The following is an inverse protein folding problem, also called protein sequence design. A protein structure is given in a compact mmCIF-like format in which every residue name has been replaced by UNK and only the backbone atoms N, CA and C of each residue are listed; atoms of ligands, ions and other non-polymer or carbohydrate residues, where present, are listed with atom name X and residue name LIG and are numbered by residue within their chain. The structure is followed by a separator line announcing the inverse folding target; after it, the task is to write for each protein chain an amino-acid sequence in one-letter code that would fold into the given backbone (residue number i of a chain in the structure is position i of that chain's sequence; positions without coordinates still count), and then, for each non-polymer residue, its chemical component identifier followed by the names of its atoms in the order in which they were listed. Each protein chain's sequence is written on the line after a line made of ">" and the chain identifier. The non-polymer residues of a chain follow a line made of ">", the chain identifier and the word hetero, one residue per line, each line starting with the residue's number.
data_IF_489107043507
#
_entry.id   IF_489107043507
#
_cell.length_a   1.000
_cell.length_b   1.000
_cell.length_c   1.000
_cell.angle_alpha   90.00
_cell.angle_beta   90.00
_cell.angle_gamma   90.00
#
_symmetry.space_group_name_H-M   'P 1'
#
loop_
_entity.id
_entity.type
_entity.pdbx_description
1 polymer ?
#
# COMPACT_ATOMS: atom_id res chain seq x y z
N UNK A 1 -5.09 0.19 -7.32
CA UNK A 1 -4.78 0.59 -8.62
C UNK A 1 -6.25 0.94 -9.90
N UNK A 2 -7.32 -0.27 -9.61
CA UNK A 2 -7.99 -0.35 -10.20
C UNK A 2 -9.27 0.91 -10.20
N UNK A 3 -9.31 1.60 -9.39
CA UNK A 3 -9.82 2.67 -8.85
C UNK A 3 -9.74 3.85 -10.10
N UNK A 4 -8.05 4.21 -10.58
CA UNK A 4 -7.94 4.79 -11.62
C UNK A 4 -8.30 4.36 -12.98
N UNK A 5 -8.66 3.28 -13.16
CA UNK A 5 -9.01 2.58 -14.32
C UNK A 5 -10.60 2.58 -14.56
N UNK A 6 -11.15 2.25 -13.47
CA UNK A 6 -12.45 3.05 -12.91
C UNK A 6 -12.90 3.83 -13.58
N UNK A 7 -12.22 4.96 -12.61
CA UNK A 7 -12.49 6.62 -13.21
C UNK A 7 -11.96 7.39 -14.52
N UNK A 8 -11.38 6.49 -15.18
CA UNK A 8 -11.27 6.60 -16.57
C UNK A 8 -11.92 6.17 -17.66
N UNK A 9 -12.74 5.28 -17.34
CA UNK A 9 -13.69 4.24 -17.95
C UNK A 9 -15.08 5.19 -17.53
N UNK A 10 -15.07 5.88 -16.51
CA UNK A 10 -16.55 6.71 -16.19
C UNK A 10 -16.38 7.84 -17.15
N UNK A 11 -14.84 8.70 -17.03
CA UNK A 11 -14.56 9.98 -18.22
C UNK A 11 -14.50 9.61 -19.37
N UNK A 12 -14.70 8.00 -20.27
CA UNK A 12 -14.59 8.37 -21.41
C UNK A 12 -13.78 9.07 -21.96
N UNK A 13 -12.58 8.62 -21.31
CA UNK A 13 -11.28 8.86 -21.48
C UNK A 13 -10.27 7.73 -22.33
N UNK A 14 -9.64 8.00 -23.75
CA UNK A 14 -9.00 7.49 -24.08
C UNK A 14 -7.73 6.55 -23.65
N UNK A 15 -7.72 4.86 -23.50
CA UNK A 15 -6.43 4.48 -22.91
C UNK A 15 -5.11 4.24 -24.26
N UNK A 16 -4.97 5.54 -24.30
CA UNK A 16 -3.48 5.74 -24.77
C UNK A 16 -1.69 5.59 -23.74
N UNK A 17 -0.67 5.24 -24.66
CA UNK A 17 0.50 4.82 -24.50
C UNK A 17 0.58 5.25 -22.74
N UNK A 18 0.50 6.76 -23.16
CA UNK A 18 0.68 7.60 -22.07
C UNK A 18 0.09 7.22 -20.78
N UNK A 19 -1.04 6.48 -20.93
CA UNK A 19 -2.23 5.88 -19.57
C UNK A 19 -1.52 4.87 -19.42
N UNK A 20 -0.97 3.94 -19.71
CA UNK A 20 -0.80 2.91 -19.85
C UNK A 20 0.92 2.70 -18.75
N UNK A 21 1.76 3.88 -19.22
CA UNK A 21 2.52 4.39 -18.44
C UNK A 21 2.42 4.49 -17.04
N UNK A 22 1.66 5.39 -16.92
CA UNK A 22 1.25 6.13 -15.53
C UNK A 22 0.87 4.76 -14.72
N UNK A 23 -0.14 4.04 -15.18
CA UNK A 23 -0.33 2.78 -14.75
C UNK A 23 0.50 1.97 -13.83
N UNK A 24 1.79 1.67 -14.99
CA UNK A 24 3.02 1.27 -14.75
C UNK A 24 3.61 1.71 -13.74
N UNK A 25 3.69 3.00 -13.63
CA UNK A 25 4.13 4.13 -12.03
C UNK A 25 3.74 3.68 -11.29
N UNK A 26 2.36 4.43 -11.22
CA UNK A 26 1.41 4.04 -9.65
C UNK A 26 1.56 2.12 -9.35
N UNK A 27 1.64 1.21 -9.86
CA UNK A 27 1.80 0.20 -9.32
C UNK A 27 2.98 0.28 -8.71
N UNK A 28 4.03 0.39 -9.18
CA UNK A 28 6.00 0.73 -8.26
C UNK A 28 5.57 0.89 -7.41
N UNK A 29 4.76 2.04 -7.55
CA UNK A 29 5.10 3.29 -6.05
C UNK A 29 3.81 2.26 -4.92
N UNK A 30 3.01 2.00 -5.39
CA UNK A 30 1.96 1.26 -4.43
C UNK A 30 2.67 0.20 -3.75
N UNK A 31 3.23 -0.78 -4.76
CA UNK A 31 4.12 -1.99 -3.98
C UNK A 31 5.46 -0.92 -3.06
N UNK A 32 6.18 -0.48 -3.82
CA UNK A 32 7.72 0.36 -2.70
C UNK A 32 6.85 0.64 -1.04
N UNK A 33 5.58 1.13 -1.40
CA UNK A 33 4.67 1.82 0.23
C UNK A 33 4.72 0.75 1.17
N UNK A 34 4.36 -0.60 0.07
CA UNK A 34 3.24 -1.95 0.48
C UNK A 34 4.70 -2.40 1.66
N UNK A 35 6.23 -2.37 0.86
CA UNK A 35 7.29 -3.32 1.09
C UNK A 35 8.12 -2.95 2.09
N UNK A 36 7.83 -1.03 2.44
CA UNK A 36 8.13 -0.31 3.60
C UNK A 36 7.57 -0.87 4.57
N UNK A 37 6.25 -0.84 4.52
CA UNK A 37 5.57 -1.08 5.80
C UNK A 37 5.73 -2.23 6.76
N UNK A 38 5.78 -3.20 5.53
CA UNK A 38 5.69 -4.58 5.57
C UNK A 38 7.69 -4.92 6.42
N UNK A 39 8.27 -4.78 5.92
CA UNK A 39 10.03 -4.85 6.66
C UNK A 39 9.40 -4.30 7.87
N UNK A 40 9.47 -2.56 8.06
CA UNK A 40 8.89 -2.35 9.32
C UNK A 40 8.02 -3.10 10.10
N UNK A 41 7.75 -3.50 10.13
CA UNK A 41 6.80 -4.64 11.09
C UNK A 41 7.76 -5.91 11.07
N UNK A 42 8.26 -6.46 10.34
CA UNK A 42 9.19 -7.55 10.45
C UNK A 42 10.38 -6.98 11.44
N UNK A 43 10.67 -5.81 11.06
CA UNK A 43 12.21 -5.62 11.89
C UNK A 43 11.33 -5.13 13.54
N UNK A 44 9.63 -5.12 13.94
CA UNK A 44 9.58 -4.61 15.02
C UNK A 44 8.96 -5.55 15.79
N UNK A 45 8.73 -6.67 15.02
CA UNK A 45 7.96 -7.78 15.74
C UNK A 45 9.59 -8.35 16.48
N UNK A 46 10.74 -8.28 15.44
CA UNK A 46 12.22 -8.94 15.81
C UNK A 46 12.98 -8.35 17.20
N UNK A 47 12.39 -7.36 17.15
CA UNK A 47 12.80 -6.43 18.29
C UNK A 47 11.93 -6.20 19.70
N UNK A 48 10.30 -5.92 19.28
CA UNK A 48 9.56 -5.65 20.88
C UNK A 48 8.31 -6.93 20.51
N UNK A 49 9.13 -8.50 20.69
CA UNK A 49 8.75 -9.63 21.20
C UNK A 49 7.35 -9.57 22.16
N UNK A 50 7.78 -8.87 23.24
CA UNK A 50 6.80 -8.73 24.16
C UNK A 50 5.08 -7.68 24.11
N UNK A 51 4.82 -7.11 23.25
CA UNK A 51 4.03 -6.28 23.00
C UNK A 51 3.05 -7.06 22.26
N UNK A 52 1.43 -6.92 22.04
CA UNK A 52 0.49 -7.19 21.33
C UNK A 52 0.58 -7.02 20.01
N UNK A 53 0.12 -7.60 18.93
CA UNK A 53 0.88 -7.33 17.34
C UNK A 53 -0.25 -6.60 16.88
N UNK A 54 -1.30 -6.23 17.30
CA UNK A 54 -2.05 -4.77 16.81
C UNK A 54 -1.18 -3.57 17.42
N UNK A 55 -0.27 -3.55 18.34
CA UNK A 55 0.01 -2.52 18.82
C UNK A 55 1.51 -2.29 18.01
N UNK A 56 1.74 -3.87 17.63
CA UNK A 56 3.23 -3.62 16.54
C UNK A 56 2.96 -2.95 15.73
N UNK A 57 1.68 -3.21 14.60
CA UNK A 57 1.33 -2.85 13.83
C UNK A 57 1.09 -1.07 13.34
N UNK A 58 0.35 -0.50 14.61
CA UNK A 58 0.30 0.73 14.75
C UNK A 58 1.70 1.41 15.00
N UNK A 59 2.73 0.82 15.59
CA UNK A 59 3.80 1.87 16.00
C UNK A 59 4.56 1.77 14.24
N UNK A 60 4.60 0.31 13.71
CA UNK A 60 5.28 0.12 12.30
C UNK A 60 4.11 1.09 11.41
N UNK A 61 3.02 1.40 11.21
CA UNK A 61 2.35 2.40 10.11
C UNK A 61 2.64 4.06 10.54
N UNK A 62 3.03 4.11 12.15
CA UNK A 62 3.06 5.26 12.18
C UNK A 62 4.78 5.65 12.20
N UNK A 63 5.74 4.44 11.94
CA UNK A 63 7.06 4.83 11.52
C UNK A 63 7.29 5.28 10.00
N UNK A 64 6.67 4.43 10.03
CA UNK A 64 6.89 4.59 8.10
C UNK A 64 5.59 5.65 7.17
N UNK A 65 4.54 5.80 7.96
CA UNK A 65 3.59 7.22 7.53
C UNK A 65 4.70 8.02 6.88
N UNK A 66 5.52 8.99 8.38
CA UNK A 66 6.29 10.74 8.16
C UNK A 66 7.18 10.34 7.13
N UNK A 67 7.80 8.76 6.32
CA UNK A 67 8.86 8.53 5.36
C UNK A 67 7.52 8.49 3.77
N UNK A 68 6.28 7.79 3.96
CA UNK A 68 5.54 7.84 2.74
C UNK A 68 4.90 8.79 2.35
N UNK A 69 4.85 9.84 3.37
CA UNK A 69 4.20 11.33 3.73
C UNK A 69 5.06 11.94 2.40
N UNK A 70 6.09 12.16 3.12
CA UNK A 70 7.46 12.93 2.42
C UNK A 70 7.30 12.88 1.35
N UNK A 71 7.76 11.74 0.73
CA UNK A 71 7.77 11.25 -0.43
C UNK A 71 6.79 11.72 -1.19
N UNK A 72 5.45 10.80 -0.97
CA UNK A 72 4.39 11.55 -1.81
C UNK A 72 4.40 13.01 -1.96
N UNK A 73 4.52 13.56 -1.22
CA UNK A 73 4.87 15.24 -1.57
C UNK A 73 5.73 15.46 -2.22
N UNK A 74 6.85 15.31 -2.44
CA UNK A 74 7.45 15.27 -3.43
C UNK A 74 7.77 15.50 -4.41
N UNK A 75 6.89 14.03 -4.96
CA UNK A 75 6.21 13.46 -5.79
C UNK A 75 5.00 14.14 -6.40
N UNK A 76 3.77 14.95 -6.25
CA UNK A 76 2.69 15.49 -5.88
C UNK A 76 3.22 16.90 -6.77
N UNK A 77 4.44 17.44 -5.91
CA UNK A 77 4.92 18.54 -6.23
C UNK A 77 5.12 18.82 -8.09
N UNK A 78 5.93 18.00 -8.78
CA UNK A 78 6.43 17.67 -10.27
C UNK A 78 4.87 17.67 -10.94
N UNK A 79 4.24 16.58 -10.33
CA UNK A 79 2.78 15.83 -11.03
C UNK A 79 1.87 17.10 -11.37
N UNK A 80 2.04 17.82 -10.23
CA UNK A 80 0.66 19.51 -10.23
C UNK A 80 1.72 20.24 -11.18
N UNK A 81 2.89 20.18 -11.32
CA UNK A 81 3.75 21.61 -12.29
C UNK A 81 2.91 20.67 -13.76
N UNK A 82 3.09 19.38 -14.05
CA UNK A 82 2.76 18.51 -15.44
C UNK A 82 1.52 19.16 -15.43
N UNK A 83 0.62 18.68 -14.39
CA UNK A 83 -0.97 18.78 -14.52
C UNK A 83 -1.03 20.36 -15.15
N UNK A 84 -0.67 21.41 -14.99
CA UNK A 84 -1.04 22.40 -15.32
C UNK A 84 0.17 23.59 -16.25
N UNK A 85 1.24 22.85 -16.64
CA UNK A 85 2.18 22.84 -17.41
C UNK A 85 2.22 22.42 -18.71
N UNK A 86 1.78 21.36 -18.91
CA UNK A 86 2.41 19.76 -19.15
C UNK A 86 1.20 19.99 -20.61
N UNK A 87 0.68 20.77 -20.98
CA UNK A 87 -0.04 20.30 -22.14
C UNK A 87 -1.18 19.56 -22.24
N UNK A 88 -1.90 19.45 -23.46
CA UNK A 88 -3.29 18.45 -23.35
C UNK A 88 -3.08 16.55 -22.86
N UNK A 89 -1.55 16.15 -23.60
CA UNK A 89 -1.12 14.51 -23.73
C UNK A 89 -0.97 14.83 -22.06
N UNK A 90 0.13 15.21 -21.91
CA UNK A 90 1.03 15.49 -20.55
C UNK A 90 -0.38 15.85 -19.32
N UNK A 91 -1.15 16.60 -19.36
CA UNK A 91 -2.12 16.53 -18.18
C UNK A 91 -3.08 15.58 -17.92
N UNK A 92 -3.43 14.55 -19.23
CA UNK A 92 -4.36 13.36 -18.61
C UNK A 92 -3.21 12.60 -18.05
N UNK A 93 -1.87 12.79 -18.59
CA UNK A 93 -1.02 11.48 -17.79
C UNK A 93 -0.90 11.68 -16.16
N UNK A 94 -0.67 13.03 -15.89
CA UNK A 94 -0.47 13.62 -14.28
C UNK A 94 -1.26 13.48 -13.56
N UNK A 95 -3.02 13.68 -14.23
CA UNK A 95 -4.21 13.74 -13.74
C UNK A 95 -4.54 12.06 -13.41
N UNK A 96 -3.89 10.72 -14.52
CA UNK A 96 -3.79 9.25 -13.92
C UNK A 96 -2.74 9.14 -13.14
N UNK A 97 -1.67 10.19 -12.72
CA UNK A 97 -0.41 9.60 -11.69
C UNK A 97 -1.04 10.32 -10.74
N UNK A 98 -1.70 11.59 -10.32
CA UNK A 98 -2.31 12.09 -9.12
C UNK A 98 -3.28 11.35 -8.59
N UNK A 99 -4.67 10.89 -8.82
CA UNK A 99 -5.55 10.33 -8.66
C UNK A 99 -4.95 8.59 -8.35
N UNK A 100 -3.94 8.00 -9.17
CA UNK A 100 -3.27 6.66 -8.86
C UNK A 100 -2.55 6.74 -7.46
N UNK A 101 -1.85 7.61 -7.35
CA UNK A 101 -1.42 7.82 -6.28
C UNK A 101 -1.88 8.01 -4.60
N UNK A 102 -2.76 9.19 -5.09
CA UNK A 102 -3.45 9.01 -3.76
C UNK A 102 -4.44 7.87 -3.16
N UNK A 103 -5.02 7.16 -4.23
CA UNK A 103 -5.92 5.62 -4.46
C UNK A 103 -4.62 4.53 -3.84
N UNK A 104 -3.35 4.89 -4.62
CA UNK A 104 -2.39 3.85 -4.22
C UNK A 104 -2.18 4.21 -2.68
N UNK A 105 -2.07 5.33 -2.25
CA UNK A 105 -1.08 5.25 -0.77
C UNK A 105 -2.16 5.60 0.37
N UNK A 106 -3.52 5.79 -0.37
CA UNK A 106 -4.82 5.48 0.69
C UNK A 106 -4.89 4.02 1.38
N UNK A 107 -4.81 2.77 0.21
CA UNK A 107 -4.83 1.81 -0.16
C UNK A 107 -3.83 0.49 0.92
N UNK A 108 -2.49 1.08 0.29
CA UNK A 108 -1.67 0.76 1.01
C UNK A 108 -1.73 0.85 2.47
N UNK A 109 -2.04 1.62 3.17
CA UNK A 109 -2.09 2.27 4.84
C UNK A 109 -3.12 1.43 5.32
N UNK A 110 -4.44 1.85 4.36
CA UNK A 110 -5.88 1.30 5.39
C UNK A 110 -6.13 -0.37 5.18
N UNK A 111 -5.71 -0.73 3.84
CA UNK A 111 -6.05 -2.35 3.41
C UNK A 111 -5.18 -3.21 4.39
N UNK A 112 -3.50 -2.55 4.14
CA UNK A 112 -2.38 -3.24 4.78
C UNK A 112 -2.59 -3.86 6.01
N UNK A 113 -3.85 -2.66 7.12
CA UNK A 113 -3.19 -3.20 8.57
C UNK A 113 -4.34 -3.98 8.84
N UNK A 114 -6.00 -4.43 8.66
CA UNK A 114 -6.81 -5.28 8.44
C UNK A 114 -6.39 -6.62 7.78
N UNK A 115 -5.37 -6.72 6.66
CA UNK A 115 -5.29 -7.50 5.76
C UNK A 115 -3.92 -8.72 6.98
N UNK A 116 -3.09 -7.93 7.73
CA UNK A 116 -2.35 -7.97 8.97
C UNK A 116 -2.77 -8.77 9.85
N UNK A 117 -4.10 -8.33 10.30
CA UNK A 117 -4.31 -8.78 11.58
C UNK A 117 -4.98 -9.95 11.45
N UNK A 118 -6.16 -9.99 9.96
CA UNK A 118 -6.43 -11.50 9.32
C UNK A 118 -5.58 -12.46 9.25
N UNK A 119 -4.43 -12.13 9.06
CA UNK A 119 -3.50 -12.90 8.58
C UNK A 119 -2.89 -13.68 9.40
N UNK A 120 -2.12 -12.27 10.93
CA UNK A 120 -2.18 -13.19 12.37
C UNK A 120 -2.81 -13.81 13.00
N UNK A 121 -4.50 -13.75 12.96
CA UNK A 121 -5.62 -14.31 13.30
C UNK A 121 -5.50 -16.07 12.89
N UNK A 122 -5.33 -15.71 11.47
CA UNK A 122 -5.27 -17.22 10.68
C UNK A 122 -3.97 -18.02 11.36
N UNK A 123 -2.54 -17.31 11.69
CA UNK A 123 -1.45 -18.05 11.89
C UNK A 123 -1.50 -18.25 13.26
N UNK A 124 -2.05 -18.15 14.08
CA UNK A 124 -2.56 -18.13 15.76
C UNK A 124 -3.22 -19.27 15.88
N UNK A 125 -4.37 -19.03 14.64
CA UNK A 125 -5.53 -20.47 14.34
C UNK A 125 -4.61 -21.81 14.34
N UNK A 126 -3.58 -21.39 13.38
CA UNK A 126 -3.41 -22.83 12.77
C UNK A 126 -1.70 -23.40 13.59
N UNK A 127 -1.10 -22.58 14.78
CA UNK A 127 -0.91 -22.71 15.87
C UNK A 127 -1.66 -22.99 16.97
N UNK A 128 -2.34 -22.84 17.13
CA UNK A 128 -3.40 -23.67 18.07
C UNK A 128 -3.51 -25.32 17.54
N UNK A 129 -4.14 -25.19 16.35
CA UNK A 129 -4.39 -26.52 15.65
C UNK A 129 -2.99 -27.24 15.58
N UNK A 130 -2.25 -27.06 15.57
CA UNK A 130 -0.90 -28.16 15.59
C UNK A 130 -0.25 -28.18 16.88
N UNK A 131 -0.51 -27.09 18.35
CA UNK A 131 -0.12 -27.21 19.29
C UNK A 131 -1.60 -28.23 20.13
N UNK A 132 -2.82 -28.74 19.50
CA UNK A 132 -3.78 -29.41 20.16
C UNK A 132 -3.64 -30.45 19.59
N UNK A 133 -3.01 -31.06 18.41
CA UNK A 133 -2.73 -32.56 17.26
C UNK A 133 -1.49 -32.93 18.03
N UNK A 134 -0.29 -31.89 18.36
CA UNK A 134 0.49 -32.65 18.85
C UNK A 134 0.39 -33.23 20.50
N UNK A 135 -0.99 -32.77 21.11
CA UNK A 135 -0.86 -33.26 22.57
C UNK A 135 -2.01 -33.97 22.68
N UNK A 136 -2.36 -34.81 21.51
CA UNK A 136 -3.20 -36.01 21.45
C UNK A 136 -2.62 -37.16 21.00
N UNK A 137 -1.29 -37.32 20.80
CA UNK A 137 -0.22 -38.89 20.41
C UNK A 137 0.25 -38.47 21.48
N UNK A 138 0.33 -38.36 23.09
CA UNK A 138 0.93 -38.41 23.89
C UNK A 138 0.06 -38.61 24.82
N UNK A 139 -0.74 -39.72 25.12
CA UNK A 139 -1.58 -40.47 26.04
C UNK A 139 -1.83 -41.80 25.13
#
# INVERSE_FOLDING_TARGET
>A
CLIVLGIFSLLQKEITISIVAAVLTIVGYSLNNTIVILDRLRENIKFKTREPFENLINISINQSLSRTINTALTTIIPILALYFFGGNILSDFALALFIGMVAGTYSSIFIASPLLLEWNKIFKIHQKGIRITGKKGKK
#
